data_IF_851915643087
#
_entry.id   IF_851915643087
#
_cell.length_a   1.000
_cell.length_b   1.000
_cell.length_c   1.000
_cell.angle_alpha   90.00
_cell.angle_beta   90.00
_cell.angle_gamma   90.00
#
_symmetry.space_group_name_H-M   'P 1'
#
loop_
_entity.id
_entity.type
_entity.pdbx_description
1 polymer ?
#
# COMPACT_ATOMS: atom_id res chain seq x y z
N UNK A 1 34.16 -11.51 17.87
CA UNK A 1 32.58 -11.55 16.92
C UNK A 1 33.39 -12.59 15.84
N UNK A 2 32.40 -13.70 15.56
CA UNK A 2 32.51 -14.41 14.58
C UNK A 2 32.25 -13.42 13.77
N UNK A 3 32.97 -13.39 12.37
CA UNK A 3 31.79 -13.10 10.96
C UNK A 3 30.59 -13.61 10.04
N UNK A 4 30.37 -15.01 10.69
CA UNK A 4 29.42 -15.92 10.73
C UNK A 4 28.24 -16.06 11.46
N UNK A 5 28.09 -15.49 12.83
CA UNK A 5 26.81 -15.15 13.43
C UNK A 5 25.84 -15.28 12.33
N UNK A 6 24.41 -16.34 12.12
CA UNK A 6 23.29 -16.18 11.75
C UNK A 6 22.85 -14.92 12.35
N UNK A 7 21.72 -14.30 11.39
CA UNK A 7 21.07 -13.16 11.83
C UNK A 7 19.65 -13.57 13.16
N UNK A 8 19.23 -12.35 13.89
CA UNK A 8 18.38 -12.89 14.87
C UNK A 8 17.25 -13.45 14.01
N UNK A 9 16.24 -14.15 14.55
CA UNK A 9 15.14 -14.72 13.90
C UNK A 9 14.27 -13.06 13.79
N UNK A 10 13.13 -13.07 12.93
CA UNK A 10 12.19 -11.78 12.69
C UNK A 10 11.03 -11.99 14.15
N UNK A 11 11.01 -10.83 14.41
CA UNK A 11 9.87 -10.41 15.65
C UNK A 11 8.92 -11.32 15.38
N UNK A 12 8.28 -11.29 14.11
CA UNK A 12 6.69 -12.19 14.29
C UNK A 12 6.95 -13.07 12.83
N UNK A 13 6.01 -13.61 12.45
CA UNK A 13 6.36 -14.56 11.23
C UNK A 13 5.65 -14.20 9.71
N UNK A 14 5.48 -12.54 9.80
CA UNK A 14 5.56 -11.39 8.87
C UNK A 14 6.93 -11.45 8.00
N UNK A 15 8.39 -11.43 8.96
CA UNK A 15 9.12 -11.19 8.39
C UNK A 15 9.69 -12.50 7.95
N UNK A 16 9.03 -13.84 7.96
CA UNK A 16 9.52 -14.95 7.14
C UNK A 16 8.89 -15.02 5.83
N UNK A 17 9.61 -14.23 4.94
CA UNK A 17 9.20 -14.19 3.19
C UNK A 17 8.85 -15.26 2.53
N UNK A 18 8.03 -15.47 1.83
CA UNK A 18 7.73 -16.59 0.66
C UNK A 18 8.30 -15.81 -0.63
N UNK A 19 8.97 -16.54 -1.65
CA UNK A 19 8.31 -15.92 -3.33
C UNK A 19 7.12 -16.20 -3.48
N UNK A 20 6.71 -14.54 -3.99
CA UNK A 20 5.30 -14.54 -4.61
C UNK A 20 4.89 -15.47 -5.50
N UNK A 21 5.73 -15.89 -6.86
CA UNK A 21 5.50 -16.68 -7.52
C UNK A 21 6.64 -17.55 -8.19
N UNK A 22 6.44 -18.05 -9.01
CA UNK A 22 7.12 -19.44 -9.71
C UNK A 22 8.19 -18.53 -11.07
N UNK A 23 7.10 -17.45 -11.31
CA UNK A 23 7.66 -16.73 -12.16
C UNK A 23 8.02 -15.49 -11.94
N UNK A 24 7.93 -15.03 -10.46
CA UNK A 24 8.56 -13.79 -10.04
C UNK A 24 9.58 -14.15 -8.84
N UNK A 25 10.67 -13.97 -8.28
CA UNK A 25 11.49 -14.38 -7.67
C UNK A 25 11.38 -13.05 -6.39
N UNK A 26 10.06 -12.44 -6.31
CA UNK A 26 10.22 -11.23 -5.47
C UNK A 26 9.81 -11.93 -4.33
N UNK A 27 10.17 -11.40 -3.07
CA UNK A 27 10.18 -12.11 -1.98
C UNK A 27 9.12 -11.07 -1.02
N UNK A 28 7.94 -11.67 -0.44
CA UNK A 28 6.81 -11.01 -0.07
C UNK A 28 6.53 -11.72 1.35
N UNK A 29 5.97 -10.79 2.70
CA UNK A 29 5.46 -11.26 3.59
C UNK A 29 4.38 -11.94 3.65
N UNK A 30 4.10 -12.91 4.56
CA UNK A 30 3.04 -14.23 3.82
C UNK A 30 1.52 -13.55 4.30
N UNK A 31 1.32 -12.65 4.66
CA UNK A 31 -0.02 -11.95 5.14
C UNK A 31 0.77 -10.45 4.07
N UNK A 32 -0.21 -9.91 2.95
CA UNK A 32 -0.47 -8.56 2.44
C UNK A 32 -1.57 -7.95 3.61
N UNK A 33 -0.77 -6.91 3.69
CA UNK A 33 -1.71 -5.76 4.31
C UNK A 33 -2.48 -5.32 3.03
N UNK A 34 -3.92 -5.08 2.86
CA UNK A 34 -4.88 -4.34 2.25
C UNK A 34 -5.23 -3.23 2.98
N UNK A 35 -4.66 -1.92 1.75
CA UNK A 35 -4.90 -0.22 1.95
C UNK A 35 -6.14 0.03 1.91
N UNK A 36 -7.26 -0.48 1.39
CA UNK A 36 -8.11 0.26 1.10
C UNK A 36 -8.74 1.39 1.93
N UNK A 37 -8.90 0.84 3.44
CA UNK A 37 -9.21 2.18 4.65
C UNK A 37 -7.90 2.97 4.82
N UNK A 38 -6.61 2.63 4.07
CA UNK A 38 -5.71 4.29 4.51
C UNK A 38 -5.59 4.80 3.29
N UNK A 39 -6.16 6.21 4.27
CA UNK A 39 -6.83 7.79 3.31
C UNK A 39 -8.14 7.82 3.84
N UNK A 40 -8.47 8.99 3.62
CA UNK A 40 -9.24 10.31 4.13
C UNK A 40 -10.49 10.58 3.84
N UNK A 41 -10.73 10.41 2.55
CA UNK A 41 -12.00 10.44 1.32
C UNK A 41 -13.41 10.05 1.26
N UNK A 42 -13.46 8.61 2.35
CA UNK A 42 -14.50 8.07 2.14
C UNK A 42 -15.24 7.81 3.72
N UNK A 43 -15.21 8.66 4.30
CA UNK A 43 -15.54 9.12 6.03
C UNK A 43 -17.37 9.56 5.18
N UNK A 44 -17.39 10.53 4.29
CA UNK A 44 -18.59 11.21 3.88
C UNK A 44 -19.38 10.47 3.43
N UNK A 45 -18.98 8.85 3.23
CA UNK A 45 -19.68 7.93 2.29
C UNK A 45 -20.07 6.79 3.30
N UNK A 46 -19.71 6.39 4.59
CA UNK A 46 -19.72 5.66 5.18
C UNK A 46 -18.85 4.18 5.03
N UNK A 47 -18.10 4.43 3.99
CA UNK A 47 -17.48 3.42 4.26
C UNK A 47 -15.52 3.33 5.18
N UNK A 48 -15.94 3.61 6.12
CA UNK A 48 -14.73 3.76 7.14
C UNK A 48 -14.12 5.21 6.97
N UNK A 49 -13.61 5.60 8.36
CA UNK A 49 -12.68 7.10 8.15
C UNK A 49 -11.21 6.01 8.97
N UNK A 50 -10.62 6.62 8.02
CA UNK A 50 -8.94 6.79 8.79
C UNK A 50 -7.96 7.94 8.16
N UNK A 51 -7.55 9.13 9.41
CA UNK A 51 -7.00 9.93 9.24
C UNK A 51 -5.41 9.65 8.82
N UNK A 52 -4.42 10.79 8.34
CA UNK A 52 -3.40 10.41 7.95
C UNK A 52 -2.46 10.24 9.01
N UNK A 53 -2.66 10.43 10.29
CA UNK A 53 -1.63 9.85 11.39
C UNK A 53 -2.32 8.58 11.92
N UNK A 54 -3.26 8.21 11.88
CA UNK A 54 -4.24 6.53 12.15
C UNK A 54 -3.49 5.45 10.67
N UNK A 55 -3.08 6.14 9.63
CA UNK A 55 -2.93 5.57 8.28
C UNK A 55 -1.38 5.28 8.32
N UNK A 56 -0.71 6.30 9.12
CA UNK A 56 0.90 5.93 9.23
C UNK A 56 1.03 5.26 10.23
N UNK A 57 0.37 5.22 11.85
CA UNK A 57 0.24 4.08 12.92
C UNK A 57 0.10 2.68 12.43
N UNK A 58 -0.84 2.84 11.32
CA UNK A 58 -0.68 1.39 10.54
C UNK A 58 0.13 0.61 9.96
N UNK A 59 0.17 1.57 9.14
CA UNK A 59 1.27 1.17 7.92
C UNK A 59 2.90 1.06 8.98
N UNK A 60 2.88 1.18 10.11
CA UNK A 60 4.45 1.24 11.13
C UNK A 60 4.06 -0.02 11.82
N UNK A 61 3.06 -0.22 12.83
CA UNK A 61 2.79 -1.68 13.25
C UNK A 61 3.04 -2.96 12.27
N UNK A 62 2.64 -2.37 11.25
CA UNK A 62 2.25 -3.42 10.11
C UNK A 62 3.91 -4.09 9.59
N UNK A 63 5.13 -3.07 9.26
CA UNK A 63 6.37 -3.05 9.15
C UNK A 63 7.38 -3.40 9.84
N UNK A 64 6.95 -2.64 11.32
CA UNK A 64 7.96 -3.27 12.73
C UNK A 64 7.30 -4.44 13.11
N UNK A 65 6.06 -4.99 12.36
CA UNK A 65 6.29 -6.52 12.64
C UNK A 65 6.92 -7.57 11.91
N UNK A 66 7.85 -6.88 10.22
CA UNK A 66 8.33 -7.71 9.70
C UNK A 66 7.58 -7.60 8.03
N UNK A 67 6.00 -6.80 8.20
CA UNK A 67 5.60 -6.74 6.81
C UNK A 67 5.93 -6.35 5.75
N UNK A 68 6.19 -6.30 4.52
CA UNK A 68 6.48 -5.54 3.43
C UNK A 68 5.82 -5.48 2.28
N UNK A 69 4.68 -6.07 2.19
CA UNK A 69 3.38 -6.27 0.93
C UNK A 69 2.22 -5.16 1.26
N UNK A 70 2.32 -4.43 0.45
CA UNK A 70 1.21 -3.64 0.71
C UNK A 70 0.13 -3.75 -0.31
N UNK A 71 -0.86 -3.89 -0.64
CA UNK A 71 -2.07 -3.72 -1.64
C UNK A 71 -2.69 -2.36 -1.41
N UNK A 72 -2.46 -2.11 -2.91
CA UNK A 72 -3.12 -0.57 -2.80
C UNK A 72 -4.06 -0.60 -4.28
N UNK A 73 -4.95 0.96 -4.76
CA UNK A 73 -5.92 0.87 -5.65
C UNK A 73 -5.84 2.52 -5.93
N UNK A 74 -5.98 2.64 -7.11
CA UNK A 74 -6.02 4.05 -7.60
C UNK A 74 -7.61 5.24 -7.43
N UNK A 75 -8.36 3.91 -7.09
CA UNK A 75 -9.90 4.48 -6.45
C UNK A 75 -9.70 4.22 -4.77
N UNK A 76 -8.92 3.71 -4.16
CA UNK A 76 -8.86 3.45 -2.62
C UNK A 76 -8.91 4.85 -1.58
N UNK A 77 -9.61 4.83 -1.45
CA UNK A 77 -10.12 6.29 -0.62
C UNK A 77 -9.55 7.77 -1.78
N UNK A 78 -10.17 7.57 -2.78
CA UNK A 78 -10.21 8.35 -3.93
C UNK A 78 -8.80 9.25 -4.30
N UNK A 79 -7.67 8.25 -4.50
CA UNK A 79 -6.46 8.76 -4.57
C UNK A 79 -5.42 8.66 -3.42
N UNK A 80 -6.00 9.47 -2.40
CA UNK A 80 -5.24 9.60 -0.98
C UNK A 80 -4.91 8.33 -0.45
N UNK A 81 -4.99 6.51 -0.67
CA UNK A 81 -4.08 5.66 -0.22
C UNK A 81 -2.75 5.82 -0.72
N UNK A 82 -2.97 5.87 -1.93
CA UNK A 82 -1.61 6.01 -3.14
C UNK A 82 -0.16 7.07 -2.23
N UNK A 83 -1.00 8.02 -2.25
CA UNK A 83 -0.56 9.34 -1.52
C UNK A 83 -0.08 8.98 -0.21
N UNK A 84 -1.00 8.76 0.32
CA UNK A 84 -0.30 7.66 2.11
C UNK A 84 0.64 7.26 2.07
N UNK A 85 0.60 5.85 1.33
CA UNK A 85 2.34 4.80 1.53
C UNK A 85 3.12 5.46 1.03
N UNK A 86 2.93 6.57 0.14
CA UNK A 86 4.00 7.44 -0.45
C UNK A 86 4.52 8.12 0.23
N UNK A 87 4.05 8.82 0.88
CA UNK A 87 4.43 9.86 1.75
C UNK A 87 5.00 9.22 3.03
N UNK A 88 4.17 8.11 3.51
CA UNK A 88 5.17 7.24 4.60
C UNK A 88 6.13 6.73 4.24
N UNK A 89 6.43 5.93 3.09
CA UNK A 89 7.89 5.14 2.68
C UNK A 89 8.53 6.52 2.77
N UNK A 90 8.16 6.96 2.09
CA UNK A 90 9.44 8.44 1.84
C UNK A 90 9.91 8.90 3.27
N UNK A 91 9.39 9.28 3.98
CA UNK A 91 9.84 10.12 5.34
C UNK A 91 10.48 8.79 5.84
N UNK A 92 10.06 7.48 6.10
CA UNK A 92 11.23 6.73 6.87
C UNK A 92 12.16 6.08 5.91
N UNK A 93 12.44 6.62 4.91
CA UNK A 93 13.63 6.27 3.53
C UNK A 93 13.41 4.52 3.45
N UNK A 94 12.65 3.66 3.53
CA UNK A 94 11.94 2.37 3.46
C UNK A 94 11.94 2.17 2.23
N UNK A 95 11.60 2.74 1.09
CA UNK A 95 10.92 2.45 -0.36
C UNK A 95 11.76 1.18 -0.87
N UNK A 96 12.76 1.10 -0.66
CA UNK A 96 13.58 -0.31 -1.10
C UNK A 96 13.32 -1.72 -0.36
N UNK A 97 12.60 -1.76 0.87
CA UNK A 97 11.95 -2.52 1.16
C UNK A 97 11.09 -3.02 1.40
N UNK A 98 10.21 -2.34 0.71
CA UNK A 98 8.58 -2.70 0.25
C UNK A 98 8.19 -3.21 -1.02
N UNK A 99 7.54 -4.03 -1.41
CA UNK A 99 6.56 -4.68 -2.31
C UNK A 99 5.16 -3.61 -2.21
N UNK A 100 4.95 -3.15 -3.42
CA UNK A 100 3.44 -2.18 -3.37
C UNK A 100 2.87 -2.51 -4.52
N UNK A 101 1.96 -2.77 -4.47
CA UNK A 101 1.38 -3.51 -5.52
C UNK A 101 -0.22 -2.55 -6.32
N UNK A 102 -0.34 -2.00 -7.23
CA UNK A 102 -1.60 -1.01 -7.39
C UNK A 102 -2.37 -1.27 -8.50
N UNK A 103 -3.45 -0.91 -8.38
CA UNK A 103 -4.38 -1.46 -9.99
C UNK A 103 -5.18 -0.19 -10.45
N UNK A 104 -5.74 -0.40 -11.37
CA UNK A 104 -5.99 0.75 -12.21
C UNK A 104 -7.50 -0.02 -12.90
N UNK A 105 -8.00 0.98 -14.02
CA UNK A 105 -9.66 0.80 -14.48
C UNK A 105 -10.41 1.45 -14.05
N UNK A 106 -10.66 1.54 -12.82
CA UNK A 106 -11.33 2.47 -12.26
C UNK A 106 -11.81 3.52 -12.31
N UNK A 107 -13.28 4.05 -12.25
CA UNK A 107 -13.20 5.30 -12.79
C UNK A 107 -13.39 6.44 -11.02
N UNK A 108 -12.48 6.42 -10.79
CA UNK A 108 -11.89 7.16 -9.42
C UNK A 108 -12.05 8.83 -9.58
N UNK A 109 -12.07 9.15 -10.99
CA UNK A 109 -12.34 10.48 -10.59
C UNK A 109 -13.49 11.17 -11.25
N UNK A 110 -14.85 9.95 -11.46
CA UNK A 110 -16.31 10.65 -11.80
C UNK A 110 -17.03 11.33 -10.69
N UNK A 111 -16.46 10.99 -9.01
CA UNK A 111 -17.02 11.75 -8.43
C UNK A 111 -16.53 12.72 -8.25
N UNK A 112 -15.40 13.27 -9.02
CA UNK A 112 -14.58 14.84 -8.72
C UNK A 112 -15.48 15.58 -9.35
N UNK A 113 -16.44 16.91 -9.07
CA UNK A 113 -16.92 18.18 -9.93
C UNK A 113 -15.74 18.86 -10.32
N UNK A 114 -14.48 18.67 -10.51
CA UNK A 114 -13.84 19.69 -11.05
C UNK A 114 -13.24 19.15 -12.54
N UNK A 115 -13.71 18.24 -13.17
CA UNK A 115 -13.08 17.28 -14.20
C UNK A 115 -14.53 17.33 -15.08
N UNK A 116 -14.67 17.93 -16.08
CA UNK A 116 -15.53 18.42 -17.38
C UNK A 116 -15.92 16.99 -18.11
N UNK A 117 -14.55 16.56 -18.67
CA UNK A 117 -14.81 15.03 -19.60
C UNK A 117 -14.44 14.13 -18.39
N UNK A 118 -15.09 13.33 -18.03
CA UNK A 118 -14.97 12.04 -16.94
C UNK A 118 -14.47 10.59 -17.78
N UNK A 119 -14.82 10.53 -19.00
CA UNK A 119 -14.77 9.33 -19.92
C UNK A 119 -13.27 9.24 -19.91
N UNK A 120 -12.51 9.77 -19.97
CA UNK A 120 -10.94 9.24 -20.29
C UNK A 120 -10.19 9.04 -18.69
N UNK A 121 -10.87 8.90 -17.79
CA UNK A 121 -10.40 8.51 -16.48
C UNK A 121 -11.46 6.87 -16.12
N UNK A 122 -11.49 6.26 -16.84
CA UNK A 122 -12.03 4.91 -16.89
C UNK A 122 -11.66 3.74 -17.82
N UNK A 123 -11.51 2.82 -17.94
CA UNK A 123 -11.24 1.86 -18.52
C UNK A 123 -9.39 1.26 -18.60
N UNK A 124 -9.29 0.38 -19.09
CA UNK A 124 -7.86 -0.62 -19.54
C UNK A 124 -7.15 0.24 -20.27
N UNK A 125 -7.43 1.31 -21.01
CA UNK A 125 -7.03 2.28 -21.66
C UNK A 125 -6.08 3.88 -20.75
N UNK A 126 -6.31 3.77 -19.61
CA UNK A 126 -5.75 5.09 -19.04
C UNK A 126 -4.47 4.48 -18.06
N UNK A 127 -3.97 5.21 -18.12
CA UNK A 127 -2.65 5.35 -17.27
C UNK A 127 -2.93 6.01 -16.00
N UNK A 128 -2.97 4.86 -14.96
CA UNK A 128 -3.29 5.45 -13.57
C UNK A 128 -1.91 6.30 -12.82
#
# INVERSE_FOLDING_TARGET
>A
MSFWTSPPQPATKLGVYRTLSAKAGVHVSPLQLGAMSVGDQWDKLGMGSMDKESSFKLLDAYFDAGGNFIDTANNYQDETSEMFIGEWAEKRDIRDQLVIATKYTSGFKARQDKYAQKVNYVGNNIKS
#
